data_IF_044747918061
#
_entry.id   IF_044747918061
#
_cell.length_a   1.000
_cell.length_b   1.000
_cell.length_c   1.000
_cell.angle_alpha   90.00
_cell.angle_beta   90.00
_cell.angle_gamma   90.00
#
_symmetry.space_group_name_H-M   'P 1'
#
loop_
_entity.id
_entity.type
_entity.pdbx_description
1 polymer ?
#
# COMPACT_ATOMS: atom_id res chain seq x y z
N UNK A 1 -0.93 30.12 -2.50
CA UNK A 1 -0.77 28.64 -1.87
C UNK A 1 -0.65 27.99 -0.84
N UNK A 2 -1.99 27.38 -0.71
CA UNK A 2 -2.17 27.40 0.81
C UNK A 2 -1.25 26.56 2.10
N UNK A 3 -1.39 27.35 3.25
CA UNK A 3 -0.42 26.82 4.29
C UNK A 3 -0.87 25.69 4.96
N UNK A 4 0.07 24.82 5.38
CA UNK A 4 -1.03 23.46 6.06
C UNK A 4 -0.28 23.49 6.97
N UNK A 5 -0.79 22.73 7.99
CA UNK A 5 -0.16 22.54 9.39
C UNK A 5 0.56 20.75 9.62
N UNK A 6 1.49 20.78 10.22
CA UNK A 6 1.98 19.40 10.35
C UNK A 6 1.29 18.37 10.27
N UNK A 7 0.33 18.70 11.37
CA UNK A 7 -0.89 18.05 11.27
C UNK A 7 -1.60 17.08 9.82
N UNK A 8 -1.79 18.54 9.70
CA UNK A 8 -2.81 18.45 8.19
C UNK A 8 -2.15 17.67 7.35
N UNK A 9 -0.54 17.81 7.15
CA UNK A 9 0.27 17.47 6.29
C UNK A 9 0.38 16.24 6.37
N UNK A 10 0.40 15.12 7.57
CA UNK A 10 0.86 13.67 8.27
C UNK A 10 -0.59 12.87 7.40
N UNK A 11 -1.65 13.64 8.10
CA UNK A 11 -3.44 12.72 7.43
C UNK A 11 -3.46 13.31 6.28
N UNK A 12 -2.86 14.03 5.39
CA UNK A 12 -3.07 13.93 3.45
C UNK A 12 -2.48 12.96 3.42
N UNK A 13 -1.31 12.65 4.05
CA UNK A 13 -0.07 11.40 3.38
C UNK A 13 -0.30 10.55 3.65
N UNK A 14 -1.26 10.38 4.78
CA UNK A 14 -2.05 8.99 4.95
C UNK A 14 -3.05 8.88 4.17
N UNK A 15 -3.85 9.49 4.26
CA UNK A 15 -4.85 9.40 3.13
C UNK A 15 -4.92 9.10 1.57
N UNK A 16 -3.46 9.49 1.14
CA UNK A 16 -3.15 9.06 -0.02
C UNK A 16 -2.79 7.98 -0.14
N UNK A 17 -2.18 7.38 0.85
CA UNK A 17 -1.57 5.77 1.08
C UNK A 17 -2.92 4.96 1.25
N UNK A 18 -3.55 5.19 2.08
CA UNK A 18 -5.02 4.50 1.86
C UNK A 18 -5.68 4.48 1.31
N UNK A 19 -5.54 5.07 0.21
CA UNK A 19 -6.54 5.59 -1.24
C UNK A 19 -5.86 4.64 -2.41
N UNK A 20 -4.23 4.80 -2.55
CA UNK A 20 -3.54 3.80 -3.42
C UNK A 20 -3.79 2.43 -3.01
N UNK A 21 -3.76 2.33 -1.56
CA UNK A 21 -3.97 1.30 -1.43
C UNK A 21 -5.51 0.13 -1.31
N UNK A 22 -6.28 1.17 -1.31
CA UNK A 22 -7.82 0.06 -1.44
C UNK A 22 -7.91 0.09 -3.01
N UNK A 23 -7.51 0.95 -4.07
CA UNK A 23 -7.43 0.78 -5.10
C UNK A 23 -6.47 -0.33 -5.28
N UNK A 24 -5.49 -0.88 -5.19
CA UNK A 24 -4.46 -1.58 -5.74
C UNK A 24 -4.93 -3.02 -4.85
N UNK A 25 -5.54 -3.17 -3.50
CA UNK A 25 -6.38 -4.41 -3.10
C UNK A 25 -7.43 -4.58 -3.85
N UNK A 26 -8.53 -3.54 -4.20
CA UNK A 26 -9.51 -4.44 -5.07
C UNK A 26 -9.13 -4.50 -6.44
N UNK A 27 -8.21 -4.08 -7.03
CA UNK A 27 -7.82 -4.36 -8.75
C UNK A 27 -7.19 -5.86 -8.51
N UNK A 28 -6.31 -5.90 -7.39
CA UNK A 28 -5.72 -7.32 -6.93
C UNK A 28 -6.72 -8.65 -7.49
N UNK A 29 -7.53 -8.39 -6.26
CA UNK A 29 -9.02 -8.80 -6.17
C UNK A 29 -9.33 -9.43 -7.23
N UNK A 30 -9.54 -8.27 -8.09
CA UNK A 30 -10.11 -8.47 -9.27
C UNK A 30 -9.78 -9.42 -10.06
N UNK A 31 -8.45 -9.35 -10.25
CA UNK A 31 -7.32 -10.33 -11.29
C UNK A 31 -7.43 -11.46 -11.04
N UNK A 32 -7.27 -12.08 -9.51
CA UNK A 32 -7.43 -12.94 -8.73
C UNK A 32 -8.04 -13.80 -9.17
N UNK A 33 -9.61 -13.27 -8.92
CA UNK A 33 -11.22 -13.87 -8.95
C UNK A 33 -11.22 -14.12 -10.67
N UNK A 34 -10.64 -13.09 -11.29
CA UNK A 34 -11.33 -13.30 -12.88
C UNK A 34 -10.19 -14.13 -13.20
N UNK A 35 -9.15 -14.60 -12.63
CA UNK A 35 -7.92 -15.39 -13.60
C UNK A 35 -8.79 -16.96 -12.97
N UNK A 36 -9.76 -16.65 -11.89
CA UNK A 36 -10.42 -18.40 -11.59
C UNK A 36 -11.98 -18.59 -12.91
N UNK A 37 -12.24 -17.03 -12.81
CA UNK A 37 -14.16 -17.00 -13.80
C UNK A 37 -13.90 -17.30 -15.67
N UNK A 38 -12.31 -16.50 -15.89
CA UNK A 38 -12.35 -16.18 -17.65
C UNK A 38 -11.69 -17.06 -18.42
N UNK A 39 -10.06 -16.94 -17.70
CA UNK A 39 -8.86 -18.01 -18.04
C UNK A 39 -9.24 -19.49 -17.71
N UNK A 40 -8.81 -19.79 -18.88
CA UNK A 40 -8.77 -21.33 -18.40
C UNK A 40 -7.72 -21.43 -16.93
N UNK A 41 -7.74 -22.74 -16.16
CA UNK A 41 -6.74 -22.52 -15.50
C UNK A 41 -5.61 -23.14 -15.81
N UNK A 42 -5.31 -23.20 -16.95
CA UNK A 42 -3.91 -23.33 -17.87
C UNK A 42 -2.65 -21.95 -17.40
N UNK A 43 -3.16 -21.19 -17.41
CA UNK A 43 -2.58 -20.30 -17.61
C UNK A 43 -1.73 -19.05 -16.40
N UNK A 44 -2.30 -19.85 -15.30
CA UNK A 44 -2.40 -19.54 -14.09
C UNK A 44 -1.42 -20.17 -12.81
N UNK A 45 -0.21 -20.18 -12.80
CA UNK A 45 1.02 -20.52 -11.98
C UNK A 45 0.81 -20.52 -10.78
N UNK A 46 0.14 -19.74 -10.08
CA UNK A 46 0.04 -19.55 -8.30
C UNK A 46 -0.95 -20.41 -8.08
N UNK A 47 -2.31 -20.72 -9.02
CA UNK A 47 -3.34 -21.45 -8.53
C UNK A 47 -3.32 -22.65 -8.87
N UNK A 48 -2.50 -23.00 -9.68
CA UNK A 48 -1.87 -24.41 -10.39
C UNK A 48 -1.58 -25.37 -8.96
N UNK A 49 -0.55 -24.52 -8.29
CA UNK A 49 0.48 -24.86 -7.67
C UNK A 49 -0.09 -24.84 -6.46
N UNK A 50 -1.00 -24.40 -6.11
CA UNK A 50 -1.56 -24.66 -4.29
C UNK A 50 -2.91 -25.35 -4.71
N UNK A 51 -3.58 -25.62 -6.44
CA UNK A 51 -4.63 -26.47 -6.59
C UNK A 51 -3.81 -28.14 -5.88
N UNK A 52 -2.91 -28.32 -6.85
CA UNK A 52 -1.33 -29.41 -6.28
C UNK A 52 -2.16 -29.70 -4.57
N UNK A 53 -1.97 -29.00 -4.02
CA UNK A 53 -2.22 -29.49 -2.23
C UNK A 53 -3.83 -29.39 -2.10
N UNK A 54 -4.83 -28.44 -2.32
CA UNK A 54 -5.86 -27.99 -1.55
C UNK A 54 -7.20 -29.16 -2.48
N UNK A 55 -6.93 -29.71 -3.55
CA UNK A 55 -7.75 -30.13 -4.88
C UNK A 55 -8.78 -29.55 -4.80
N UNK A 56 -9.14 -28.35 -4.09
CA UNK A 56 -10.22 -27.80 -4.25
C UNK A 56 -9.82 -26.25 -4.91
N UNK A 57 -10.38 -25.29 -5.77
CA UNK A 57 -10.01 -24.28 -6.09
C UNK A 57 -10.21 -22.95 -5.55
N UNK A 58 -11.63 -23.40 -5.02
CA UNK A 58 -12.22 -22.29 -4.12
C UNK A 58 -11.29 -21.70 -2.52
N UNK A 59 -10.52 -22.97 -2.14
CA UNK A 59 -9.80 -22.81 -0.96
C UNK A 59 -8.56 -22.57 -1.44
N UNK A 60 -8.26 -23.30 -3.10
CA UNK A 60 -6.56 -22.09 -3.19
C UNK A 60 -6.71 -21.25 -3.69
N UNK A 61 -8.01 -20.01 -3.93
CA UNK A 61 -7.99 -18.88 -4.22
C UNK A 61 -8.03 -18.24 -2.30
N UNK A 62 -9.37 -18.73 -2.07
CA UNK A 62 -9.12 -17.87 -0.43
C UNK A 62 -7.41 -18.17 -0.07
N UNK A 63 -6.83 -19.30 0.03
CA UNK A 63 -5.13 -19.35 0.43
C UNK A 63 -4.60 -18.75 -0.41
N UNK A 64 -4.74 -18.55 -1.22
CA UNK A 64 -3.65 -17.55 -1.86
C UNK A 64 -4.61 -15.66 -1.43
N UNK A 65 -5.06 -15.01 -1.55
CA UNK A 65 -6.00 -14.41 -1.27
C UNK A 65 -5.24 -13.89 0.32
N UNK A 66 -5.49 -14.80 1.39
CA UNK A 66 -4.66 -14.65 2.78
C UNK A 66 -3.59 -14.38 2.99
N UNK A 67 -2.64 -15.57 2.03
CA UNK A 67 -1.25 -15.05 2.01
C UNK A 67 -0.51 -14.04 1.64
N UNK A 68 -1.30 -13.49 0.14
CA UNK A 68 -0.93 -12.58 0.12
C UNK A 68 -1.60 -11.09 0.98
N UNK A 69 -2.71 -10.81 1.58
CA UNK A 69 -2.91 -10.16 3.12
C UNK A 69 -1.56 -10.17 3.83
N UNK A 70 -1.40 -11.56 3.97
CA UNK A 70 -0.66 -11.86 5.11
C UNK A 70 0.98 -11.28 5.61
N UNK A 71 1.45 -11.22 3.90
CA UNK A 71 2.87 -11.00 3.44
C UNK A 71 2.59 -9.46 3.34
N UNK A 72 1.62 -8.50 2.36
CA UNK A 72 1.61 -7.33 2.79
C UNK A 72 1.47 -7.13 3.90
N UNK A 73 1.12 -7.22 5.30
CA UNK A 73 0.88 -6.76 6.60
C UNK A 73 2.18 -6.98 7.27
N UNK A 74 2.92 -8.41 6.77
CA UNK A 74 4.08 -8.47 7.28
C UNK A 74 5.32 -7.32 6.66
N UNK A 75 5.16 -7.38 5.52
CA UNK A 75 6.21 -6.65 4.74
C UNK A 75 5.89 -5.21 5.12
N UNK A 76 4.37 -4.59 5.68
CA UNK A 76 4.19 -3.53 5.80
C UNK A 76 4.13 -2.67 7.54
N UNK A 77 4.57 -3.80 8.21
CA UNK A 77 4.89 -3.63 9.40
C UNK A 77 6.29 -3.15 9.77
N UNK A 78 7.03 -3.98 8.94
CA UNK A 78 8.79 -3.89 8.94
C UNK A 78 9.20 -2.55 8.06
N UNK A 79 8.95 -3.04 6.61
CA UNK A 79 9.50 -2.13 5.95
C UNK A 79 8.71 -0.29 5.65
N UNK A 80 7.49 -0.66 6.01
CA UNK A 80 7.36 0.66 5.50
C UNK A 80 6.52 1.51 6.89
N UNK A 81 6.50 1.11 8.21
CA UNK A 81 6.70 1.61 9.49
C UNK A 81 8.17 2.35 9.82
N UNK A 82 8.77 1.97 9.01
CA UNK A 82 9.99 2.81 8.95
C UNK A 82 10.27 3.82 8.07
N UNK A 83 9.85 3.70 6.87
CA UNK A 83 9.36 4.50 6.08
C UNK A 83 8.30 5.43 6.14
N UNK A 84 7.28 5.50 6.71
CA UNK A 84 5.99 6.13 7.48
C UNK A 84 7.13 7.36 8.83
N UNK A 85 7.75 6.40 9.52
CA UNK A 85 8.40 7.46 10.25
C UNK A 85 9.69 8.24 10.17
N UNK A 86 10.29 7.66 9.48
CA UNK A 86 11.34 8.95 8.56
C UNK A 86 10.11 10.04 8.00
N UNK A 87 9.11 9.41 7.45
CA UNK A 87 9.16 10.64 6.77
C UNK A 87 7.56 11.50 7.75
N UNK A 88 7.49 11.14 8.82
CA UNK A 88 7.00 11.63 9.61
C UNK A 88 7.68 13.17 10.75
N UNK A 89 8.84 12.43 10.75
CA UNK A 89 9.88 12.68 11.44
C UNK A 89 10.41 14.28 10.54
N UNK A 90 10.58 14.15 9.02
CA UNK A 90 10.71 14.99 8.17
C UNK A 90 10.15 15.59 8.11
N UNK A 91 8.46 15.65 8.17
CA UNK A 91 7.98 16.63 8.02
C UNK A 91 7.34 17.81 9.72
N UNK A 92 7.72 16.90 10.79
CA UNK A 92 8.23 17.90 11.64
C UNK A 92 9.11 18.63 11.80
N UNK A 93 10.21 18.63 11.43
CA UNK A 93 11.72 19.23 11.22
C UNK A 93 11.69 20.30 10.18
N UNK A 94 10.62 20.82 9.52
CA UNK A 94 10.35 21.35 8.69
C UNK A 94 9.80 23.03 9.20
N UNK A 95 10.10 23.77 9.13
CA UNK A 95 9.52 24.91 9.63
C UNK A 95 8.02 25.08 9.11
N UNK A 96 7.27 25.48 10.35
CA UNK A 96 5.97 25.87 9.46
C UNK A 96 5.59 27.39 9.10
N UNK A 97 5.12 27.88 8.40
CA UNK A 97 3.84 27.06 7.36
C UNK A 97 4.51 25.81 6.43
N UNK A 98 4.03 24.62 6.56
CA UNK A 98 4.53 23.74 5.34
C UNK A 98 3.62 23.90 3.76
N UNK A 99 4.89 24.68 2.88
CA UNK A 99 4.28 24.54 1.06
C UNK A 99 4.18 22.74 1.15
N UNK A 100 2.98 22.80 -0.19
CA UNK A 100 2.51 21.71 -0.49
C UNK A 100 3.55 21.23 -0.93
N UNK A 101 4.36 21.65 -1.49
CA UNK A 101 5.67 21.27 -2.40
C UNK A 101 6.57 20.22 -1.35
N UNK A 102 6.27 20.90 -0.48
CA UNK A 102 7.39 20.39 0.92
C UNK A 102 7.10 18.52 1.54
N UNK A 103 5.48 18.88 1.15
CA UNK A 103 5.07 17.55 1.64
C UNK A 103 5.46 16.53 0.82
N UNK A 104 5.22 16.57 -0.69
CA UNK A 104 6.12 15.58 -1.51
C UNK A 104 7.07 15.93 -2.18
N UNK A 105 8.33 15.78 -1.44
CA UNK A 105 9.24 15.76 -2.26
C UNK A 105 9.67 14.88 -3.23
N UNK A 106 10.91 15.46 -4.04
CA UNK A 106 10.86 14.75 -5.23
C UNK A 106 11.44 13.05 -5.09
N UNK A 107 12.05 12.60 -3.74
CA UNK A 107 12.05 11.70 -3.37
C UNK A 107 11.14 10.77 -3.12
N UNK A 108 10.01 11.03 -2.52
CA UNK A 108 8.56 10.48 -2.54
C UNK A 108 8.22 10.52 -3.58
N UNK A 109 8.05 11.92 -4.41
CA UNK A 109 7.60 11.02 -5.88
C UNK A 109 8.71 10.32 -6.96
N UNK A 110 9.62 10.12 -6.89
CA UNK A 110 10.38 9.23 -7.29
C UNK A 110 10.27 7.35 -6.81
N UNK A 111 9.84 7.23 -5.36
CA UNK A 111 9.35 6.06 -4.91
C UNK A 111 8.01 5.52 -5.57
N UNK A 112 7.00 6.48 -5.46
CA UNK A 112 5.98 6.14 -6.07
C UNK A 112 5.97 6.15 -7.66
N UNK A 113 6.53 6.94 -8.53
CA UNK A 113 6.89 6.88 -9.79
C UNK A 113 7.76 5.58 -10.27
N UNK A 114 8.53 4.77 -9.57
CA UNK A 114 9.14 3.28 -9.39
C UNK A 114 8.03 2.86 -9.21
N UNK A 115 7.23 2.85 -8.62
CA UNK A 115 6.19 1.34 -7.97
C UNK A 115 5.30 1.60 -8.78
N UNK A 116 4.89 2.52 -9.46
CA UNK A 116 4.57 2.43 -10.64
C UNK A 116 4.88 2.17 -11.68
N UNK A 117 5.90 2.20 -11.95
CA UNK A 117 6.53 2.05 -13.33
C UNK A 117 6.59 0.47 -12.92
N UNK A 118 7.10 -0.02 -11.94
CA UNK A 118 7.12 -1.60 -11.78
C UNK A 118 5.76 -2.28 -12.35
N UNK A 119 4.79 -2.20 -11.74
CA UNK A 119 3.41 -2.41 -12.17
C UNK A 119 3.24 -2.04 -13.46
N UNK A 120 3.76 -0.65 -14.37
CA UNK A 120 3.78 -0.96 -15.98
C UNK A 120 4.57 -1.97 -16.78
N UNK A 121 5.54 -2.52 -15.98
CA UNK A 121 6.81 -2.89 -16.31
C UNK A 121 6.18 -4.38 -16.31
N UNK A 122 5.27 -4.73 -15.66
CA UNK A 122 4.37 -5.95 -14.91
C UNK A 122 3.55 -5.76 -16.19
N UNK A 123 2.95 -4.88 -16.93
CA UNK A 123 1.83 -4.83 -17.65
C UNK A 123 3.10 -5.73 -19.51
N UNK A 124 3.74 -5.29 -19.34
CA UNK A 124 4.80 -5.44 -20.53
C UNK A 124 5.35 -6.81 -20.54
N UNK A 125 5.60 -7.06 -19.42
CA UNK A 125 6.72 -8.79 -19.51
C UNK A 125 5.16 -10.04 -19.24
N UNK A 126 4.04 -9.29 -19.74
CA UNK A 126 3.10 -10.31 -19.58
C UNK A 126 2.36 -11.41 -18.47
N UNK A 127 2.87 -10.99 -17.42
CA UNK A 127 2.61 -11.59 -15.55
C UNK A 127 1.16 -11.95 -15.83
N UNK A 128 1.12 -13.36 -15.67
CA UNK A 128 0.28 -14.18 -15.14
C UNK A 128 -0.86 -13.27 -14.62
N UNK A 129 -1.99 -13.38 -15.01
CA UNK A 129 -3.13 -12.47 -13.79
C UNK A 129 -3.33 -12.99 -12.47
N UNK A 130 -2.93 -14.07 -12.13
CA UNK A 130 -2.91 -14.23 -10.53
C UNK A 130 -1.77 -13.82 -9.60
N UNK A 131 -0.70 -13.65 -10.36
CA UNK A 131 1.02 -13.21 -9.97
C UNK A 131 0.15 -11.44 -9.83
N UNK A 132 0.03 -10.93 -10.73
CA UNK A 132 -0.09 -10.24 -10.73
C UNK A 132 -1.44 -9.62 -9.52
N UNK A 133 -2.34 -10.07 -9.38
CA UNK A 133 -3.49 -10.17 -8.14
C UNK A 133 -2.83 -10.44 -7.08
N UNK A 134 -1.92 -10.94 -6.94
CA UNK A 134 -1.31 -11.49 -5.43
C UNK A 134 -0.05 -10.31 -5.16
N UNK A 135 0.39 -10.24 -6.03
CA UNK A 135 0.90 -8.24 -5.92
C UNK A 135 0.62 -7.32 -5.47
N UNK A 136 -0.61 -7.26 -6.19
CA UNK A 136 -1.05 -5.92 -6.09
C UNK A 136 -2.05 -5.90 -4.94
N UNK A 137 -2.51 -7.12 -4.22
CA UNK A 137 -2.96 -7.24 -3.05
C UNK A 137 -1.98 -7.18 -1.86
N UNK A 138 -1.18 -7.84 -1.94
CA UNK A 138 0.03 -7.76 -0.76
C UNK A 138 0.92 -6.29 -1.16
N UNK A 139 0.75 -5.60 -1.84
CA UNK A 139 1.26 -4.39 -1.80
C UNK A 139 -0.32 -3.17 -1.13
N UNK A 140 -1.32 -3.59 -2.17
CA UNK A 140 -2.24 -2.55 -1.23
C UNK A 140 -2.57 -2.56 0.05
N UNK A 141 -2.44 -4.64 0.81
CA UNK A 141 -2.65 -4.60 1.87
C UNK A 141 -1.19 -3.51 3.12
N UNK A 142 -0.25 -3.48 2.34
CA UNK A 142 0.88 -3.37 2.91
C UNK A 142 0.50 -1.83 2.96
N UNK A 143 0.07 -1.24 2.33
CA UNK A 143 -0.08 0.35 1.71
C UNK A 143 -1.26 0.91 2.78
N UNK A 144 -2.06 0.43 2.87
CA UNK A 144 -3.15 0.31 3.93
C UNK A 144 -2.48 0.20 5.29
N UNK A 145 -2.11 -0.70 5.98
CA UNK A 145 -1.33 -0.46 7.31
C UNK A 145 -0.66 0.61 7.72
N UNK A 146 0.63 1.00 6.62
CA UNK A 146 1.32 2.09 6.15
C UNK A 146 0.56 3.31 6.54
N UNK A 147 -0.52 3.73 6.21
CA UNK A 147 -1.79 4.79 6.48
C UNK A 147 -1.86 4.58 7.48
N UNK A 148 -2.53 3.77 8.54
CA UNK A 148 -2.90 3.21 9.78
C UNK A 148 -1.56 4.20 10.58
N UNK A 149 -0.17 4.01 10.33
CA UNK A 149 1.16 4.36 11.36
C UNK A 149 0.80 5.98 10.91
N UNK A 150 0.56 6.68 9.88
CA UNK A 150 0.60 7.79 9.86
C UNK A 150 -0.66 8.55 10.30
N UNK A 151 -1.59 7.91 10.74
CA UNK A 151 -2.86 8.47 11.32
C UNK A 151 -2.77 8.27 12.97
N UNK A 152 -2.04 7.33 13.54
CA UNK A 152 -1.25 7.73 14.71
C UNK A 152 -0.39 8.25 15.25
N UNK A 153 0.49 8.73 14.22
CA UNK A 153 1.40 9.76 14.55
C UNK A 153 0.81 11.28 14.17
N UNK A 154 -0.34 11.36 13.56
CA UNK A 154 -1.30 12.50 13.78
C UNK A 154 -1.70 12.73 14.58
N UNK A 155 -2.21 11.81 15.16
CA UNK A 155 -3.18 12.01 16.74
C UNK A 155 -2.19 12.23 17.72
N UNK A 156 -0.84 11.26 17.69
CA UNK A 156 0.17 11.98 18.73
C UNK A 156 0.67 13.36 18.78
N UNK A 157 0.86 13.75 17.93
CA UNK A 157 1.27 15.52 17.46
C UNK A 157 0.29 15.99 18.00
N UNK A 158 -0.94 15.63 17.97
CA UNK A 158 -2.21 16.57 17.46
C UNK A 158 -2.23 16.98 19.44
N UNK A 159 -1.84 15.60 20.27
CA UNK A 159 -2.30 15.45 21.71
C UNK A 159 -1.29 15.95 22.41
N UNK A 160 0.56 16.28 21.93
CA UNK A 160 1.48 16.81 22.05
C UNK A 160 1.12 18.56 21.74
N UNK A 161 0.31 18.70 21.22
CA UNK A 161 0.14 20.34 20.72
C UNK A 161 -0.65 20.97 22.07
N UNK A 162 -1.84 19.91 22.15
CA UNK A 162 -3.02 20.31 23.29
C UNK A 162 -2.30 20.58 24.44
N UNK A 163 -1.37 19.73 24.77
CA UNK A 163 -0.47 19.47 25.88
C UNK A 163 0.36 20.91 26.32
N UNK A 164 0.92 21.53 25.26
CA UNK A 164 1.55 22.48 25.81
C UNK A 164 1.10 24.29 25.88
N UNK A 165 -0.94 23.87 25.13
CA UNK A 165 -1.31 25.22 25.31
C UNK A 165 -1.79 25.17 26.41
N UNK A 166 -2.25 24.25 27.15
CA UNK A 166 -2.99 24.33 28.71
C UNK A 166 -1.54 24.90 29.41
#
# INVERSE_FOLDING_TARGET
MGRVGHVLGIVISGCVWLFIGCLLTVRGLFFIVGSMLVSSYDESPLLKFLQKFFQDPEKSLLFLVFFAVMLGFLKGRFVLARTVRRAVKRLVLLPAPLKVQALFPWSYLLVMVAMMGLGMLFKYLSLAKDVRGFIDIAVGSALVNGAFIYFKHAQLLKAEFLKRKK
#
